data_IF_087165642054
#
_entry.id   IF_087165642054
#
_cell.length_a   1.000
_cell.length_b   1.000
_cell.length_c   1.000
_cell.angle_alpha   90.00
_cell.angle_beta   90.00
_cell.angle_gamma   90.00
#
_symmetry.space_group_name_H-M   'P 1'
#
loop_
_entity.id
_entity.type
_entity.pdbx_description
1 polymer ?
#
# COMPACT_ATOMS: atom_id res chain seq x y z
N UNK A 1 6.56 73.11 -20.03
CA UNK A 1 7.75 72.33 -19.89
C UNK A 1 7.49 72.21 -18.63
N UNK A 2 7.31 71.25 -18.12
CA UNK A 2 7.09 69.46 -18.65
C UNK A 2 6.38 68.69 -17.79
N UNK A 3 5.08 68.21 -18.26
CA UNK A 3 4.04 67.03 -17.65
C UNK A 3 4.99 65.40 -17.45
N UNK A 4 5.65 65.49 -16.72
CA UNK A 4 6.09 64.39 -16.56
C UNK A 4 5.45 63.90 -14.89
N UNK A 5 4.63 62.73 -15.13
CA UNK A 5 4.90 61.21 -14.99
C UNK A 5 4.37 60.64 -13.39
N UNK A 6 3.32 60.59 -13.22
CA UNK A 6 3.49 60.10 -11.99
C UNK A 6 1.86 59.50 -11.75
N UNK A 7 1.23 59.42 -12.74
CA UNK A 7 -0.29 58.94 -12.53
C UNK A 7 -0.42 57.41 -13.25
N UNK A 8 0.58 56.53 -13.49
CA UNK A 8 0.77 54.98 -14.32
C UNK A 8 1.33 54.24 -13.39
N UNK A 9 1.24 54.89 -12.19
CA UNK A 9 1.99 53.67 -11.13
C UNK A 9 1.57 52.38 -10.26
N UNK A 10 0.26 53.23 -10.07
CA UNK A 10 -0.36 52.69 -8.39
C UNK A 10 -1.29 51.50 -9.23
N UNK A 11 -1.77 50.89 -10.82
CA UNK A 11 -2.56 49.51 -10.63
C UNK A 11 -1.68 48.41 -10.90
N UNK A 12 -0.16 48.73 -11.69
CA UNK A 12 0.76 47.80 -11.41
C UNK A 12 1.10 47.48 -10.22
N UNK A 13 1.56 48.32 -9.50
CA UNK A 13 1.77 48.23 -7.71
C UNK A 13 0.75 47.47 -7.24
N UNK A 14 -0.80 48.00 -7.14
CA UNK A 14 -1.55 47.11 -6.66
C UNK A 14 -1.49 45.87 -7.03
N UNK A 15 -1.74 45.70 -8.69
CA UNK A 15 -1.61 44.20 -9.13
C UNK A 15 -0.37 43.26 -8.78
N UNK A 16 0.31 43.56 -8.52
CA UNK A 16 1.88 43.31 -8.20
C UNK A 16 2.09 42.75 -6.80
N UNK A 17 1.46 44.12 -5.57
CA UNK A 17 1.47 43.24 -4.55
C UNK A 17 0.01 42.23 -4.36
N UNK A 18 -1.54 42.49 -4.92
CA UNK A 18 -2.18 40.86 -5.11
C UNK A 18 -1.00 39.71 -5.66
N UNK A 19 -0.67 39.97 -6.71
CA UNK A 19 0.11 38.69 -7.21
C UNK A 19 1.10 37.97 -6.32
N UNK A 20 1.87 38.86 -5.42
CA UNK A 20 2.78 38.55 -4.21
C UNK A 20 2.00 37.82 -3.09
N UNK A 21 0.81 38.40 -2.57
CA UNK A 21 -0.06 37.69 -1.43
C UNK A 21 -0.54 36.67 -1.70
N UNK A 22 -0.88 36.69 -3.26
CA UNK A 22 -1.68 35.30 -3.59
C UNK A 22 -0.45 33.86 -3.91
N UNK A 23 0.37 34.40 -4.02
CA UNK A 23 2.37 33.63 -4.54
C UNK A 23 2.46 33.31 -3.11
N UNK A 24 2.46 34.25 -2.21
CA UNK A 24 2.94 33.61 -0.90
C UNK A 24 1.77 33.02 -0.02
N UNK A 25 0.55 32.45 -0.31
CA UNK A 25 -0.37 31.77 -0.17
C UNK A 25 -0.78 30.42 -0.51
N UNK A 26 0.05 30.43 -1.81
CA UNK A 26 0.17 29.28 -2.69
C UNK A 26 1.32 28.90 -1.94
N UNK A 27 2.39 29.14 -1.77
CA UNK A 27 3.14 28.79 -0.95
C UNK A 27 3.05 28.08 0.04
N UNK A 28 2.81 28.62 0.85
CA UNK A 28 2.07 28.25 2.34
C UNK A 28 1.09 27.13 2.35
N UNK A 29 0.33 27.36 1.17
CA UNK A 29 -0.78 26.11 1.17
C UNK A 29 0.40 25.01 0.56
N UNK A 30 1.01 24.74 0.21
CA UNK A 30 2.00 24.05 -0.77
C UNK A 30 3.02 23.68 0.32
N UNK A 31 3.72 24.19 1.23
CA UNK A 31 4.36 23.48 2.32
C UNK A 31 3.76 23.52 3.36
N UNK A 32 2.13 23.92 3.98
CA UNK A 32 1.58 22.77 4.60
C UNK A 32 0.91 21.37 3.99
N UNK A 33 0.72 20.96 2.67
CA UNK A 33 1.08 19.99 2.08
C UNK A 33 2.26 19.25 2.35
N UNK A 34 3.00 19.91 2.29
CA UNK A 34 4.19 18.85 2.12
C UNK A 34 4.69 18.41 3.60
N UNK A 35 4.31 18.87 4.53
CA UNK A 35 4.51 18.58 5.95
C UNK A 35 3.64 17.43 6.65
N UNK A 36 2.50 17.85 5.93
CA UNK A 36 1.38 16.81 6.17
C UNK A 36 1.51 15.40 5.44
N UNK A 37 2.14 15.05 4.29
CA UNK A 37 2.83 14.53 3.27
C UNK A 37 3.88 13.93 3.62
N UNK A 38 4.67 14.18 4.74
CA UNK A 38 6.31 13.68 5.31
C UNK A 38 5.34 13.01 6.29
N UNK A 39 4.58 13.59 7.22
CA UNK A 39 3.77 12.77 8.32
C UNK A 39 3.10 11.75 8.42
N UNK A 40 2.16 11.44 7.27
CA UNK A 40 1.47 10.36 6.78
C UNK A 40 2.84 9.28 5.95
N UNK A 41 3.61 9.82 5.63
CA UNK A 41 5.04 8.78 5.59
C UNK A 41 5.31 8.42 6.60
N UNK A 42 5.93 9.13 7.53
CA UNK A 42 6.11 8.18 8.50
C UNK A 42 5.37 7.67 9.40
N UNK A 43 3.86 8.03 9.40
CA UNK A 43 2.81 7.10 9.73
C UNK A 43 2.80 5.84 9.51
N UNK A 44 2.71 6.01 7.63
CA UNK A 44 2.27 4.81 7.05
C UNK A 44 4.06 3.57 7.29
N UNK A 45 4.98 3.67 7.92
CA UNK A 45 6.15 3.64 8.32
C UNK A 45 6.21 2.78 9.38
N UNK A 46 5.69 3.78 10.39
CA UNK A 46 5.06 2.89 11.54
C UNK A 46 4.15 2.18 11.62
N UNK A 47 3.54 1.92 10.87
CA UNK A 47 2.22 1.54 10.14
C UNK A 47 2.37 -0.36 9.99
N UNK A 48 3.75 0.10 8.81
CA UNK A 48 4.23 -1.29 8.71
C UNK A 48 5.37 -2.36 9.18
N UNK A 49 5.69 -1.37 10.41
CA UNK A 49 6.27 -1.69 11.46
C UNK A 49 5.84 -2.65 12.35
N UNK A 50 4.61 -2.20 12.38
CA UNK A 50 3.70 -3.19 13.45
C UNK A 50 2.83 -4.43 12.85
N UNK A 51 3.03 -4.10 11.76
CA UNK A 51 2.36 -5.44 11.08
C UNK A 51 2.94 -6.95 11.20
N UNK A 52 2.14 -7.79 12.46
CA UNK A 52 3.05 -8.74 12.75
C UNK A 52 3.72 -9.82 11.66
N UNK A 53 4.83 -9.88 11.42
CA UNK A 53 5.44 -11.06 10.25
C UNK A 53 6.22 -12.16 10.94
N UNK A 54 4.67 -12.63 11.58
CA UNK A 54 5.19 -13.92 12.32
C UNK A 54 4.95 -15.29 10.96
N UNK A 55 6.27 -14.50 10.07
CA UNK A 55 6.24 -16.06 8.92
C UNK A 55 7.52 -16.41 9.66
N UNK A 56 7.61 -17.84 9.56
CA UNK A 56 7.95 -18.33 10.43
C UNK A 56 9.69 -18.27 9.45
N UNK A 57 10.41 -18.50 10.07
CA UNK A 57 12.39 -18.71 9.21
C UNK A 57 11.86 -20.26 8.50
N UNK A 58 12.65 -19.97 7.53
CA UNK A 58 12.45 -21.24 6.59
C UNK A 58 13.47 -22.65 6.89
N UNK A 59 13.01 -23.69 7.22
CA UNK A 59 14.43 -24.30 7.13
C UNK A 59 15.46 -24.86 5.85
N UNK A 60 16.87 -25.33 6.70
CA UNK A 60 17.72 -25.74 5.15
C UNK A 60 16.57 -26.23 4.14
N UNK A 61 15.97 -27.38 4.65
CA UNK A 61 15.30 -27.70 3.46
C UNK A 61 14.27 -26.94 2.81
N UNK A 62 13.83 -26.65 3.59
CA UNK A 62 12.69 -25.47 2.56
C UNK A 62 13.75 -24.45 1.76
N UNK A 63 14.63 -23.67 2.76
CA UNK A 63 15.40 -23.18 1.46
C UNK A 63 16.01 -23.26 0.12
N UNK A 64 15.97 -24.77 0.29
CA UNK A 64 17.02 -25.74 -0.78
C UNK A 64 15.52 -25.54 -1.58
N UNK A 65 14.64 -26.34 -1.48
CA UNK A 65 13.23 -26.46 -1.92
C UNK A 65 12.99 -25.08 -2.70
N UNK A 66 12.73 -23.88 -1.97
CA UNK A 66 12.36 -23.18 -2.76
C UNK A 66 13.26 -22.32 -4.03
N UNK A 67 14.87 -22.41 -3.88
CA UNK A 67 15.54 -22.58 -4.74
C UNK A 67 15.64 -23.17 -6.01
N UNK A 68 15.32 -24.76 -5.59
CA UNK A 68 14.95 -25.37 -6.86
C UNK A 68 13.67 -25.07 -7.19
N UNK A 69 12.29 -24.90 -6.88
CA UNK A 69 11.66 -24.85 -7.35
C UNK A 69 11.24 -23.48 -8.09
N UNK A 70 11.73 -22.08 -7.73
CA UNK A 70 12.46 -20.96 -8.41
C UNK A 70 12.80 -21.11 -10.14
N UNK A 71 14.29 -21.95 -9.54
CA UNK A 71 14.84 -22.50 -11.25
C UNK A 71 13.74 -23.44 -12.02
N UNK A 72 13.49 -24.38 -11.41
CA UNK A 72 12.31 -25.42 -12.40
C UNK A 72 11.21 -24.71 -12.59
N UNK A 73 10.62 -23.56 -12.33
CA UNK A 73 9.55 -23.06 -12.52
C UNK A 73 9.85 -21.48 -13.78
N UNK A 74 11.59 -21.47 -13.93
CA UNK A 74 11.54 -20.29 -14.77
C UNK A 74 11.20 -21.16 -16.27
N UNK A 75 11.35 -20.21 -17.15
CA UNK A 75 11.24 -19.74 -18.65
C UNK A 75 12.35 -20.63 -19.17
N UNK A 76 13.45 -19.77 -18.48
CA UNK A 76 15.25 -19.87 -18.77
C UNK A 76 15.74 -21.41 -18.82
N UNK A 77 14.80 -22.14 -17.88
CA UNK A 77 15.15 -23.35 -17.34
C UNK A 77 14.86 -24.39 -18.45
N UNK A 78 13.03 -23.82 -18.93
CA UNK A 78 12.99 -25.20 -20.36
C UNK A 78 13.35 -25.08 -21.45
N UNK A 79 14.23 -23.59 -21.71
CA UNK A 79 15.28 -23.40 -23.08
C UNK A 79 16.18 -24.52 -22.99
N UNK A 80 17.00 -24.00 -21.57
CA UNK A 80 18.50 -25.04 -21.56
C UNK A 80 18.24 -27.07 -21.57
N UNK A 81 16.90 -27.05 -20.68
CA UNK A 81 17.03 -28.51 -20.69
C UNK A 81 16.64 -28.80 -22.44
N UNK A 82 15.55 -28.36 -22.82
CA UNK A 82 15.13 -28.06 -24.43
C UNK A 82 16.14 -28.12 -25.50
N UNK A 83 17.49 -27.45 -25.18
CA UNK A 83 18.60 -27.34 -25.97
C UNK A 83 19.80 -28.49 -25.64
N UNK A 84 19.70 -29.00 -24.57
CA UNK A 84 20.38 -29.92 -23.48
C UNK A 84 19.84 -31.41 -24.75
N UNK A 85 18.70 -31.53 -24.53
CA UNK A 85 17.83 -33.11 -24.93
C UNK A 85 18.47 -33.00 -26.31
N UNK A 86 17.93 -32.07 -27.05
CA UNK A 86 18.49 -31.70 -28.60
C UNK A 86 19.74 -31.96 -29.07
N UNK A 87 20.95 -31.20 -28.44
CA UNK A 87 22.57 -31.88 -28.54
C UNK A 87 22.52 -33.29 -28.25
N UNK A 88 22.16 -33.47 -27.25
CA UNK A 88 21.93 -35.12 -26.41
C UNK A 88 21.86 -35.99 -27.64
N UNK A 89 20.13 -35.75 -28.64
CA UNK A 89 19.74 -36.47 -29.36
C UNK A 89 20.78 -36.97 -30.92
N UNK A 90 21.13 -35.47 -31.28
CA UNK A 90 22.18 -35.25 -32.36
C UNK A 90 23.67 -36.12 -32.28
N UNK A 91 24.21 -35.40 -30.57
CA UNK A 91 25.40 -36.59 -30.79
C UNK A 91 25.68 -37.99 -30.61
N UNK A 92 23.97 -38.39 -30.70
CA UNK A 92 23.74 -40.09 -30.09
C UNK A 92 23.43 -40.77 -31.82
N UNK A 93 23.12 -39.74 -32.66
CA UNK A 93 22.87 -39.64 -34.29
C UNK A 93 24.13 -39.99 -34.74
N UNK A 94 24.69 -39.17 -34.51
CA UNK A 94 26.38 -38.63 -35.00
C UNK A 94 27.30 -40.22 -34.17
N UNK A 95 27.43 -40.74 -33.72
CA UNK A 95 27.92 -41.80 -32.62
C UNK A 95 27.57 -42.67 -33.12
N UNK A 96 27.67 -43.21 -34.53
CA UNK A 96 27.12 -44.28 -35.06
C UNK A 96 27.98 -45.29 -35.25
N UNK A 97 29.03 -45.77 -34.77
CA UNK A 97 30.16 -46.29 -34.44
C UNK A 97 30.14 -47.10 -32.77
N UNK A 98 29.55 -46.53 -31.95
CA UNK A 98 29.26 -46.89 -30.33
C UNK A 98 28.36 -46.31 -29.87
N UNK A 99 27.06 -46.38 -30.68
CA UNK A 99 25.45 -46.00 -30.24
C UNK A 99 25.46 -45.82 -28.59
N UNK A 100 25.45 -45.08 -27.64
CA UNK A 100 25.71 -44.72 -26.04
C UNK A 100 24.66 -45.41 -25.44
N UNK A 101 23.44 -44.92 -26.61
CA UNK A 101 21.90 -44.93 -26.18
C UNK A 101 21.43 -44.98 -27.38
N UNK A 102 21.15 -46.48 -28.15
CA UNK A 102 20.73 -46.89 -29.09
C UNK A 102 18.80 -47.03 -28.55
N UNK A 103 18.30 -46.56 -30.01
CA UNK A 103 16.81 -46.29 -30.13
C UNK A 103 16.24 -47.50 -29.62
N UNK A 104 15.06 -47.55 -28.19
CA UNK A 104 14.31 -46.31 -27.81
C UNK A 104 15.27 -45.06 -26.74
N UNK A 105 16.38 -44.87 -26.25
CA UNK A 105 17.00 -43.77 -25.78
C UNK A 105 16.81 -44.53 -24.04
N UNK A 106 17.09 -45.13 -23.92
CA UNK A 106 16.45 -46.16 -22.27
C UNK A 106 17.19 -45.25 -21.39
N UNK A 107 18.57 -44.65 -21.60
CA UNK A 107 19.58 -44.24 -20.53
C UNK A 107 18.25 -42.57 -20.03
N UNK A 108 18.56 -41.76 -21.39
CA UNK A 108 17.83 -40.71 -21.52
C UNK A 108 16.32 -40.94 -20.41
N UNK A 109 15.28 -41.95 -21.09
CA UNK A 109 14.40 -42.00 -20.31
C UNK A 109 14.56 -42.23 -19.36
N UNK A 110 15.14 -42.72 -18.57
CA UNK A 110 15.30 -43.30 -17.27
C UNK A 110 16.06 -41.67 -15.87
N UNK A 111 16.57 -41.20 -16.68
CA UNK A 111 17.26 -39.58 -16.00
C UNK A 111 16.02 -38.60 -16.29
N UNK A 112 15.17 -39.00 -17.61
CA UNK A 112 13.57 -37.72 -17.34
C UNK A 112 12.92 -38.31 -16.89
N UNK A 113 13.03 -39.64 -16.33
CA UNK A 113 11.72 -40.10 -15.21
C UNK A 113 11.97 -39.99 -13.91
N UNK A 114 13.73 -40.23 -13.31
CA UNK A 114 13.85 -39.30 -12.07
C UNK A 114 13.65 -38.51 -12.05
N UNK A 115 14.15 -37.33 -12.94
CA UNK A 115 14.21 -35.91 -12.89
C UNK A 115 12.72 -35.73 -11.81
N UNK A 116 11.79 -35.96 -13.08
CA UNK A 116 10.19 -35.81 -12.79
C UNK A 116 9.82 -36.28 -11.55
N UNK A 117 10.32 -37.61 -10.96
CA UNK A 117 9.95 -37.69 -9.87
C UNK A 117 10.75 -36.89 -8.61
N UNK A 118 11.69 -36.94 -8.72
CA UNK A 118 12.21 -35.69 -7.54
C UNK A 118 11.80 -34.61 -7.95
N UNK A 119 11.59 -33.76 -8.82
CA UNK A 119 10.84 -32.45 -8.94
C UNK A 119 9.11 -32.30 -8.53
N UNK A 120 8.46 -33.34 -8.70
CA UNK A 120 7.50 -33.15 -8.07
C UNK A 120 7.03 -33.05 -6.79
N UNK A 121 7.68 -33.89 -5.48
CA UNK A 121 7.66 -33.83 -3.98
C UNK A 121 8.13 -32.55 -3.93
N UNK A 122 9.05 -31.60 -4.49
CA UNK A 122 9.97 -30.03 -3.88
C UNK A 122 9.14 -29.45 -4.30
N UNK A 123 8.46 -29.24 -5.56
CA UNK A 123 7.73 -28.46 -6.35
C UNK A 123 6.28 -28.33 -5.79
N UNK A 124 5.46 -29.55 -4.91
CA UNK A 124 4.40 -29.33 -4.15
C UNK A 124 4.93 -28.85 -2.54
N UNK A 125 6.06 -29.28 -2.04
CA UNK A 125 6.49 -28.59 -1.12
C UNK A 125 6.70 -27.00 -0.68
N UNK A 126 7.53 -26.56 -2.21
CA UNK A 126 7.30 -25.14 -1.90
C UNK A 126 6.48 -24.77 -2.03
N UNK A 127 5.32 -24.89 -2.97
CA UNK A 127 4.01 -24.65 -3.31
C UNK A 127 3.18 -24.53 -1.96
N UNK A 128 2.79 -25.70 -1.67
CA UNK A 128 2.62 -25.89 0.24
C UNK A 128 2.88 -24.88 1.42
N UNK A 129 4.25 -24.39 1.03
CA UNK A 129 4.87 -23.80 1.76
C UNK A 129 4.43 -22.57 1.70
N UNK A 130 4.14 -21.98 0.20
CA UNK A 130 3.66 -20.37 -0.40
C UNK A 130 2.69 -20.51 0.03
N UNK A 131 1.64 -21.25 0.17
CA UNK A 131 0.22 -20.93 0.29
C UNK A 131 -0.28 -21.06 1.67
N UNK A 132 0.97 -21.58 2.40
CA UNK A 132 0.80 -21.62 4.25
C UNK A 132 0.83 -20.16 4.21
N UNK A 133 2.41 -19.65 3.63
CA UNK A 133 2.59 -18.10 4.27
C UNK A 133 1.33 -17.20 3.55
N UNK A 134 0.96 -17.33 2.63
CA UNK A 134 -0.04 -16.45 2.01
C UNK A 134 -1.30 -16.47 2.70
N UNK A 135 -1.90 -17.24 3.19
CA UNK A 135 -3.01 -17.97 4.27
C UNK A 135 -2.93 -17.20 5.49
N UNK A 136 -1.57 -17.28 6.42
CA UNK A 136 -1.20 -16.64 7.25
C UNK A 136 -1.63 -14.99 7.18
N UNK A 137 -0.59 -14.40 6.13
CA UNK A 137 -0.95 -13.26 5.31
C UNK A 137 -2.39 -12.88 5.40
N UNK A 138 -3.15 -13.24 4.83
CA UNK A 138 -4.32 -12.90 4.42
C UNK A 138 -5.50 -12.80 5.82
N UNK A 139 -4.72 -13.55 6.60
CA UNK A 139 -5.40 -13.92 8.09
C UNK A 139 -5.44 -12.53 8.58
N UNK A 140 -3.72 -12.17 8.84
CA UNK A 140 -3.26 -11.03 9.66
C UNK A 140 -3.78 -9.76 9.12
N UNK A 141 -3.89 -9.82 7.40
CA UNK A 141 -4.50 -8.39 7.18
C UNK A 141 -6.08 -8.85 7.35
N UNK A 142 -6.96 -9.92 7.18
CA UNK A 142 -7.95 -9.65 7.92
C UNK A 142 -8.38 -9.21 9.16
N UNK A 143 -7.54 -9.59 9.95
CA UNK A 143 -7.15 -9.28 11.56
C UNK A 143 -7.02 -7.89 11.76
N UNK A 144 -6.41 -7.18 11.10
CA UNK A 144 -5.96 -5.88 10.76
C UNK A 144 -7.35 -4.99 10.43
N UNK A 145 -7.96 -5.58 9.30
CA UNK A 145 -8.81 -4.49 8.81
C UNK A 145 -9.99 -4.85 9.15
N UNK A 146 -10.32 -5.56 9.99
CA UNK A 146 -11.58 -5.82 11.22
C UNK A 146 -11.15 -4.86 12.72
N UNK A 147 -10.43 -5.18 13.11
CA UNK A 147 -9.63 -3.88 13.74
C UNK A 147 -9.58 -2.47 13.75
N UNK A 148 -9.18 -2.12 12.36
CA UNK A 148 -9.64 -0.74 11.50
C UNK A 148 -10.95 -0.53 11.49
N UNK A 149 -11.69 -1.13 11.44
CA UNK A 149 -13.09 -1.05 10.89
C UNK A 149 -13.86 -0.80 12.29
N UNK A 150 -13.58 -1.68 13.21
CA UNK A 150 -14.11 -1.14 15.00
C UNK A 150 -13.61 0.32 15.35
N UNK A 151 -12.25 0.28 15.27
CA UNK A 151 -11.74 1.51 15.67
C UNK A 151 -12.49 3.10 15.17
N UNK A 152 -13.04 2.52 13.53
CA UNK A 152 -13.48 4.15 13.04
C UNK A 152 -14.95 3.86 13.67
N UNK A 153 -15.58 2.48 13.50
CA UNK A 153 -16.91 2.90 14.35
C UNK A 153 -16.88 3.80 15.89
N UNK A 154 -16.07 3.27 16.38
CA UNK A 154 -16.01 3.64 17.74
C UNK A 154 -15.73 5.02 17.69
N UNK A 155 -14.90 5.55 16.77
CA UNK A 155 -14.74 6.94 16.72
C UNK A 155 -15.62 8.11 15.90
N UNK A 156 -16.66 7.61 15.16
CA UNK A 156 -18.08 7.49 14.61
C UNK A 156 -19.01 7.62 15.74
N UNK A 157 -18.55 7.17 17.01
CA UNK A 157 -20.16 7.23 18.43
C UNK A 157 -19.31 8.00 18.78
N UNK A 158 -18.36 8.02 19.22
CA UNK A 158 -17.33 9.44 20.09
C UNK A 158 -17.95 10.57 19.18
N UNK A 159 -17.72 10.58 17.87
CA UNK A 159 -18.07 12.31 17.71
C UNK A 159 -19.62 12.60 17.63
N UNK A 160 -20.28 11.48 17.27
CA UNK A 160 -21.87 11.90 17.88
C UNK A 160 -21.94 12.01 19.05
N UNK A 161 -21.81 11.61 20.00
CA UNK A 161 -21.61 11.52 21.40
C UNK A 161 -21.52 13.26 21.64
N UNK A 162 -20.21 13.66 21.21
CA UNK A 162 -19.47 14.92 21.38
C UNK A 162 -20.83 15.84 20.68
N UNK A 163 -20.97 15.76 19.19
CA UNK A 163 -22.03 16.47 18.64
C UNK A 163 -23.22 16.63 19.33
N UNK A 164 -23.59 15.54 19.84
CA UNK A 164 -24.85 15.45 20.69
C UNK A 164 -24.60 16.67 22.09
N UNK A 165 -23.78 16.57 22.64
CA UNK A 165 -23.14 17.21 23.57
C UNK A 165 -23.38 19.00 23.68
N UNK A 166 -22.56 19.35 22.40
CA UNK A 166 -22.32 20.82 21.75
C UNK A 166 -23.50 21.25 21.18
N UNK A 167 -24.95 20.23 20.59
CA UNK A 167 -25.85 20.87 20.56
C UNK A 167 -27.09 21.42 21.53
N UNK A 168 -26.76 19.86 22.63
CA UNK A 168 -27.25 20.78 24.04
C UNK A 168 -26.79 22.06 24.25
N UNK A 169 -25.52 22.06 24.66
CA UNK A 169 -24.59 23.19 24.83
C UNK A 169 -25.42 24.42 24.13
N UNK A 170 -25.29 24.33 22.55
CA UNK A 170 -25.73 25.64 21.95
C UNK A 170 -26.98 26.08 22.14
N UNK A 171 -28.18 24.95 22.70
CA UNK A 171 -29.59 25.09 22.71
C UNK A 171 -29.75 25.88 24.03
N UNK A 172 -28.83 25.13 25.12
CA UNK A 172 -29.13 25.93 26.59
C UNK A 172 -28.45 27.18 26.09
N UNK A 173 -27.80 27.88 26.13
CA UNK A 173 -27.15 29.61 25.41
C UNK A 173 -28.39 29.67 24.74
N UNK A 174 -28.77 29.29 23.69
CA UNK A 174 -29.99 30.33 23.30
C UNK A 174 -31.15 30.37 24.30
N UNK A 175 -31.70 29.14 24.88
CA UNK A 175 -32.69 29.30 25.38
C UNK A 175 -32.33 30.97 26.81
N UNK A 176 -31.15 30.52 27.71
CA UNK A 176 -30.95 31.82 28.40
C UNK A 176 -30.90 33.14 27.78
N UNK A 177 -30.53 32.85 26.58
CA UNK A 177 -30.40 34.52 26.25
C UNK A 177 -31.51 35.13 25.82
N UNK A 178 -32.90 33.79 25.43
CA UNK A 178 -33.75 34.03 24.86
C UNK A 178 -34.91 34.87 26.48
N UNK A 179 -34.46 34.37 27.25
CA UNK A 179 -35.08 34.90 28.74
C UNK A 179 -34.68 35.78 29.34
N UNK A 180 -33.28 36.33 29.24
CA UNK A 180 -33.04 37.65 29.83
C UNK A 180 -33.04 38.59 29.00
N UNK A 181 -33.65 38.46 27.46
CA UNK A 181 -34.25 39.08 26.54
C UNK A 181 -35.73 39.30 27.04
N UNK A 182 -36.50 38.63 26.95
CA UNK A 182 -38.09 38.68 27.54
C UNK A 182 -38.26 39.05 28.83
N UNK A 183 -37.27 38.87 29.99
CA UNK A 183 -36.98 39.58 31.32
C UNK A 183 -36.76 41.03 30.78
N UNK A 184 -35.91 41.29 30.21
CA UNK A 184 -35.43 43.08 29.75
C UNK A 184 -37.15 43.96 29.14
N UNK A 185 -37.38 43.07 28.01
CA UNK A 185 -39.04 43.56 27.56
C UNK A 185 -39.77 43.77 28.52
N UNK A 186 -39.83 42.73 29.76
CA UNK A 186 -41.05 42.89 30.87
C UNK A 186 -40.59 44.06 31.65
N UNK A 187 -39.15 44.20 32.47
CA UNK A 187 -38.96 45.75 32.27
C UNK A 187 -38.97 46.65 31.91
N UNK A 188 -38.82 47.15 30.49
CA UNK A 188 -38.97 48.18 29.65
C UNK A 188 -40.70 48.79 29.14
N UNK A 189 -41.49 48.00 29.62
CA UNK A 189 -43.36 47.83 29.54
C UNK A 189 -43.78 48.26 30.58
N UNK A 190 -43.21 48.47 32.28
CA UNK A 190 -43.78 49.17 32.94
C UNK A 190 -43.20 50.44 33.55
N UNK A 191 -42.28 50.78 32.30
CA UNK A 191 -41.81 52.61 33.10
C UNK A 191 -42.19 53.46 32.07
N UNK A 192 -43.52 53.00 31.47
CA UNK A 192 -43.94 53.79 30.25
C UNK A 192 -45.50 54.34 30.83
#
# INVERSE_FOLDING_TARGET
MAKSDDTLTDPVREAAAEARTVAALFDEITALSLEDQALLRDLRKARADRMPRDVPSPTLGQRTADRIAGVVGSWRFIIIQSVLLVVWLILNIFAWTSAWDPYPFILLNLMLSFQAAYTAPILLMSQNRQAEIDRQTQRNDYEVNLKAELEIELLHQKIDLLRAREIERLVSVVQELQKGLATRRAGDGDSA
#
